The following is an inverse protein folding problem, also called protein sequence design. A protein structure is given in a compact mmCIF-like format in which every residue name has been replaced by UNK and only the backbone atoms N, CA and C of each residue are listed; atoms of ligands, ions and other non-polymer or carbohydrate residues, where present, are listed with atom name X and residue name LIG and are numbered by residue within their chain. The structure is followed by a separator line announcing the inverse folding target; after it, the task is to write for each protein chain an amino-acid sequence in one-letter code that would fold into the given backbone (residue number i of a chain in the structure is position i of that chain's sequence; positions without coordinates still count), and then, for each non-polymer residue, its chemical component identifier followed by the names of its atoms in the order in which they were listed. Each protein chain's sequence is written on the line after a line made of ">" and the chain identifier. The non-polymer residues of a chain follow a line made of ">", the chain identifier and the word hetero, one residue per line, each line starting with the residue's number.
data_IF_300070824712
#
_entry.id   IF_300070824712
#
_cell.length_a   1.000
_cell.length_b   1.000
_cell.length_c   1.000
_cell.angle_alpha   90.00
_cell.angle_beta   90.00
_cell.angle_gamma   90.00
#
_symmetry.space_group_name_H-M   'P 1'
#
loop_
_entity.id
_entity.type
_entity.pdbx_description
1 polymer ?
#
# COMPACT_ATOMS: atom_id res chain seq x y z
N UNK A 1 6.10 11.23 -22.92
CA UNK A 1 5.25 10.54 -21.47
C UNK A 1 4.41 11.38 -21.46
N UNK A 2 2.94 10.89 -21.71
CA UNK A 2 1.60 11.81 -21.27
C UNK A 2 1.31 12.05 -20.01
N UNK A 3 2.29 12.29 -19.03
CA UNK A 3 1.91 12.77 -17.91
C UNK A 3 3.05 13.30 -17.15
N UNK A 4 4.29 13.58 -17.84
CA UNK A 4 5.59 14.54 -17.66
C UNK A 4 5.11 15.52 -16.65
N UNK A 5 3.83 16.30 -17.43
CA UNK A 5 3.60 17.41 -16.50
C UNK A 5 3.17 17.15 -14.92
N UNK A 6 3.02 15.96 -14.58
CA UNK A 6 2.59 15.89 -12.96
C UNK A 6 3.66 15.69 -12.23
N UNK A 7 5.44 15.17 -12.94
CA UNK A 7 6.33 15.04 -11.75
C UNK A 7 6.44 15.50 -10.78
N UNK A 8 6.60 16.90 -10.97
CA UNK A 8 6.09 18.02 -9.74
C UNK A 8 5.61 17.47 -8.86
N UNK A 9 4.29 17.66 -8.83
CA UNK A 9 3.54 17.37 -7.90
C UNK A 9 3.22 15.98 -7.44
N UNK A 10 4.39 14.95 -7.92
CA UNK A 10 4.83 14.17 -6.86
C UNK A 10 5.08 14.41 -4.75
N UNK A 11 6.23 15.58 -5.09
CA UNK A 11 6.54 15.79 -3.67
C UNK A 11 6.15 17.02 -3.15
N UNK A 12 4.87 17.41 -4.33
CA UNK A 12 4.17 19.01 -3.89
C UNK A 12 2.70 18.20 -4.06
N UNK A 13 1.84 18.95 -2.40
CA UNK A 13 2.53 20.43 -2.16
C UNK A 13 3.36 19.78 -0.61
N UNK A 14 4.12 21.03 -0.67
CA UNK A 14 5.37 20.50 0.36
C UNK A 14 4.83 20.75 1.71
N UNK A 15 3.69 21.36 2.10
CA UNK A 15 3.25 21.62 3.09
C UNK A 15 2.62 20.43 3.71
N UNK A 16 2.77 19.50 4.70
CA UNK A 16 2.19 18.25 5.18
C UNK A 16 1.32 18.87 5.58
N UNK A 17 0.08 17.73 5.91
CA UNK A 17 -1.16 17.72 7.22
C UNK A 17 -0.36 18.14 8.53
N UNK A 18 -1.42 18.87 9.27
CA UNK A 18 -0.79 19.14 10.10
C UNK A 18 -0.83 17.29 11.42
N UNK A 19 0.04 17.18 12.31
CA UNK A 19 0.31 16.06 13.18
C UNK A 19 0.54 15.01 12.41
N UNK A 20 1.28 15.66 11.20
CA UNK A 20 2.03 14.44 10.44
C UNK A 20 3.41 14.14 10.29
N UNK A 21 4.01 13.28 10.43
CA UNK A 21 5.65 12.82 9.62
C UNK A 21 5.76 12.66 8.53
N UNK A 22 5.84 13.87 7.98
CA UNK A 22 6.16 14.14 6.49
C UNK A 22 7.84 13.61 5.82
N UNK A 23 7.53 12.60 5.29
CA UNK A 23 9.07 12.36 4.59
C UNK A 23 10.05 13.50 4.12
N UNK A 24 9.65 14.82 3.82
CA UNK A 24 10.63 15.19 3.50
C UNK A 24 11.12 16.09 4.19
N UNK A 25 10.44 16.39 5.82
CA UNK A 25 11.12 16.95 6.64
C UNK A 25 12.30 16.60 7.41
N UNK A 26 12.95 17.21 7.76
CA UNK A 26 14.24 16.96 8.83
C UNK A 26 13.68 15.84 10.02
N UNK A 27 12.75 16.88 10.47
CA UNK A 27 12.43 16.73 11.92
C UNK A 27 11.45 15.57 12.41
N UNK A 28 10.99 14.67 11.17
CA UNK A 28 10.18 13.50 11.18
C UNK A 28 11.35 12.60 11.21
N UNK A 29 12.94 12.58 11.22
CA UNK A 29 13.91 11.58 11.59
C UNK A 29 14.68 11.67 12.98
N UNK A 30 14.96 10.78 13.26
CA UNK A 30 15.34 10.66 14.66
C UNK A 30 16.98 11.34 14.74
N UNK A 31 17.74 11.53 13.55
CA UNK A 31 18.95 12.67 13.34
C UNK A 31 18.74 13.30 12.11
N UNK A 32 18.97 14.21 11.86
CA UNK A 32 19.84 14.99 10.29
C UNK A 32 20.11 13.98 9.58
N UNK A 33 21.30 13.29 10.05
CA UNK A 33 22.55 11.88 9.35
C UNK A 33 21.20 11.18 8.88
N UNK A 34 20.12 10.25 9.28
CA UNK A 34 19.44 9.71 8.81
C UNK A 34 18.54 10.22 7.51
N UNK A 35 18.18 11.71 8.27
CA UNK A 35 17.39 12.57 7.14
C UNK A 35 18.55 12.69 6.07
N UNK A 36 19.62 13.49 6.00
CA UNK A 36 20.16 13.20 4.57
C UNK A 36 20.86 12.07 4.13
N UNK A 37 20.78 10.94 4.88
CA UNK A 37 20.54 9.47 4.14
C UNK A 37 19.60 9.27 3.52
N UNK A 38 17.97 9.42 3.78
CA UNK A 38 17.10 9.20 3.05
C UNK A 38 16.82 10.28 1.46
N UNK A 39 17.27 11.41 1.92
CA UNK A 39 17.47 12.65 0.70
C UNK A 39 18.58 12.23 -0.77
N UNK A 40 19.85 11.85 0.06
CA UNK A 40 20.93 11.15 -0.87
C UNK A 40 20.22 9.60 -1.52
N UNK A 41 19.20 8.31 -0.30
CA UNK A 41 19.36 7.53 -1.34
C UNK A 41 18.26 7.81 -2.06
N UNK A 42 17.09 9.25 -1.95
CA UNK A 42 16.40 8.90 -3.44
C UNK A 42 16.90 9.19 -4.38
N UNK A 43 18.20 9.65 -4.71
CA UNK A 43 18.65 10.44 -5.88
C UNK A 43 19.61 9.33 -6.21
N UNK A 44 20.36 8.82 -5.21
CA UNK A 44 21.70 7.96 -5.71
C UNK A 44 20.97 6.47 -5.78
N UNK A 45 21.19 6.13 -6.80
CA UNK A 45 21.06 4.70 -7.39
C UNK A 45 22.22 3.81 -6.77
N UNK A 46 22.01 3.12 -5.63
CA UNK A 46 22.62 2.07 -4.84
C UNK A 46 21.65 0.59 -4.54
N UNK A 47 22.48 -0.75 -4.62
CA UNK A 47 21.34 -1.70 -4.37
C UNK A 47 21.97 -1.79 -3.22
N UNK A 48 20.64 -2.06 -2.64
CA UNK A 48 20.25 -1.66 -0.73
C UNK A 48 19.52 -3.41 -0.59
N UNK A 49 20.22 -3.43 0.76
CA UNK A 49 19.76 -3.89 1.99
C UNK A 49 18.13 -3.59 2.25
N UNK A 50 17.18 -5.19 2.34
CA UNK A 50 15.74 -4.93 2.92
C UNK A 50 16.43 -4.86 4.43
N UNK A 51 15.63 -3.55 4.84
CA UNK A 51 15.35 -3.37 6.63
C UNK A 51 14.38 -4.41 7.63
N UNK A 52 13.23 -5.35 6.31
CA UNK A 52 12.60 -6.08 6.70
C UNK A 52 11.86 -6.70 5.48
N UNK A 53 11.45 -8.22 5.53
CA UNK A 53 10.63 -8.42 4.83
C UNK A 53 9.33 -8.94 5.04
N UNK A 54 8.63 -8.68 6.43
CA UNK A 54 7.83 -8.79 6.82
C UNK A 54 7.83 -9.34 8.59
N UNK A 55 9.07 -9.76 9.08
CA UNK A 55 9.15 -10.02 10.31
C UNK A 55 9.37 -8.85 10.81
N UNK A 56 9.64 -7.38 10.91
CA UNK A 56 9.17 -6.46 11.81
C UNK A 56 8.05 -5.89 11.85
N UNK A 57 8.00 -6.15 12.98
CA UNK A 57 6.66 -5.43 13.38
C UNK A 57 6.60 -3.87 14.07
N UNK A 58 5.97 -3.15 13.22
CA UNK A 58 6.07 -1.74 14.15
C UNK A 58 4.73 -1.46 15.05
N UNK A 59 4.85 -1.47 16.11
CA UNK A 59 3.84 -1.24 16.95
C UNK A 59 3.14 0.07 17.37
N UNK A 60 1.99 1.16 17.34
CA UNK A 60 1.36 2.38 17.82
C UNK A 60 2.27 2.25 19.17
N UNK A 61 2.09 3.61 19.55
CA UNK A 61 2.86 4.41 20.84
C UNK A 61 1.65 3.57 21.68
N UNK A 62 1.54 3.30 23.01
CA UNK A 62 1.05 2.65 23.87
C UNK A 62 0.15 1.57 23.77
N UNK A 63 0.62 0.68 22.66
CA UNK A 63 -0.42 0.06 22.26
C UNK A 63 -0.41 -1.84 23.11
N UNK A 64 -1.94 -1.86 23.63
CA UNK A 64 -1.69 -3.08 24.29
C UNK A 64 -2.42 -3.81 23.09
N UNK A 65 -1.90 -4.78 22.90
CA UNK A 65 -2.55 -6.11 21.85
C UNK A 65 -4.01 -6.89 22.41
N UNK A 66 -4.95 -6.33 21.98
CA UNK A 66 -6.17 -6.69 22.89
C UNK A 66 -6.21 -8.53 22.05
N UNK A 67 -6.21 -9.76 22.63
CA UNK A 67 -6.32 -11.23 21.98
C UNK A 67 -7.11 -11.55 21.20
N UNK A 68 -8.35 -10.73 20.94
CA UNK A 68 -9.33 -10.86 19.96
C UNK A 68 -8.32 -10.05 18.48
N UNK A 69 -7.77 -9.23 18.78
CA UNK A 69 -6.77 -8.90 17.31
C UNK A 69 -5.65 -9.40 17.33
N UNK A 70 -5.17 -10.45 17.42
CA UNK A 70 -4.43 -11.32 17.50
C UNK A 70 -5.08 -12.42 15.94
N UNK A 71 -6.05 -12.39 15.73
CA UNK A 71 -6.46 -13.52 14.68
C UNK A 71 -6.09 -12.33 13.22
N UNK A 72 -6.20 -11.32 13.62
CA UNK A 72 -5.50 -10.47 11.87
C UNK A 72 -4.04 -9.79 12.17
N UNK A 73 -3.48 -10.36 10.85
CA UNK A 73 -1.90 -10.05 10.60
C UNK A 73 -2.20 -8.91 9.71
N UNK A 74 -1.62 -7.83 10.14
CA UNK A 74 -1.32 -6.41 8.92
C UNK A 74 0.12 -6.70 8.28
N UNK A 75 0.35 -6.34 7.24
CA UNK A 75 1.44 -5.96 6.42
C UNK A 75 0.99 -4.62 6.04
N UNK A 76 2.45 -3.99 5.71
CA UNK A 76 2.78 -2.74 4.76
C UNK A 76 3.38 -3.16 3.68
N UNK A 77 3.43 -2.41 2.87
CA UNK A 77 4.62 -2.92 1.36
C UNK A 77 4.38 -1.58 0.86
N UNK A 78 5.73 -1.19 0.96
CA UNK A 78 6.00 -0.07 0.81
C UNK A 78 6.70 0.62 -0.65
N UNK A 79 6.79 1.53 -1.38
CA UNK A 79 6.88 2.27 -2.79
C UNK A 79 8.31 1.92 -2.99
N UNK A 80 8.83 2.54 -4.47
CA UNK A 80 10.03 2.84 -4.75
C UNK A 80 10.71 4.01 -4.15
N UNK A 81 11.82 3.68 -4.14
CA UNK A 81 13.03 5.00 -3.69
C UNK A 81 13.04 5.29 -2.42
N UNK A 82 12.28 4.23 -1.50
CA UNK A 82 12.30 4.61 0.17
C UNK A 82 13.51 4.07 0.32
N UNK A 83 14.11 4.78 1.54
CA UNK A 83 15.33 4.13 2.67
C UNK A 83 15.12 3.35 3.60
N UNK A 84 15.61 2.31 4.21
CA UNK A 84 14.99 1.97 5.38
C UNK A 84 14.86 2.83 6.17
N UNK A 85 14.62 4.22 6.71
CA UNK A 85 14.71 4.90 7.65
C UNK A 85 13.04 5.66 6.89
N UNK A 86 12.72 5.54 5.75
CA UNK A 86 11.69 6.20 5.54
C UNK A 86 10.86 5.32 5.48
N UNK A 87 11.05 3.98 5.07
CA UNK A 87 9.89 2.66 4.74
C UNK A 87 9.66 3.01 6.56
N UNK A 88 10.38 2.72 7.47
CA UNK A 88 10.59 2.32 8.73
C UNK A 88 9.26 3.48 9.10
N UNK A 89 9.45 5.16 8.96
CA UNK A 89 8.45 6.21 9.05
C UNK A 89 6.92 6.06 8.48
N UNK A 90 7.17 6.08 7.02
CA UNK A 90 6.19 5.22 6.70
C UNK A 90 4.83 4.23 7.25
N UNK A 91 5.48 3.62 7.67
CA UNK A 91 5.02 1.87 8.54
C UNK A 91 4.70 2.10 10.03
N UNK A 92 5.27 3.33 10.17
CA UNK A 92 4.75 4.41 11.94
C UNK A 92 3.72 5.16 11.51
N UNK A 93 3.43 5.76 10.70
CA UNK A 93 2.49 6.32 10.02
C UNK A 93 1.18 5.64 9.94
N UNK A 94 1.40 4.70 9.65
CA UNK A 94 -0.03 4.07 8.91
C UNK A 94 -0.08 2.45 10.17
N UNK A 95 0.83 2.83 10.88
CA UNK A 95 0.41 2.09 12.39
C UNK A 95 -0.14 3.09 13.57
N UNK A 96 0.00 4.19 13.39
CA UNK A 96 -0.40 5.51 13.95
C UNK A 96 -1.86 6.01 13.50
N UNK A 97 -2.08 5.42 12.32
CA UNK A 97 -3.57 5.78 11.60
C UNK A 97 -4.27 4.66 11.96
N UNK A 98 -3.97 4.03 12.22
CA UNK A 98 -5.13 2.09 11.88
C UNK A 98 -4.90 2.23 13.78
N UNK A 99 -3.99 2.00 14.47
CA UNK A 99 -3.77 1.60 16.01
C UNK A 99 -3.74 0.43 16.08
N UNK A 100 -2.68 -0.34 15.19
CA UNK A 100 -2.59 -2.15 15.33
C UNK A 100 -0.91 -2.04 14.53
N UNK A 101 -0.28 -3.60 14.94
CA UNK A 101 0.87 -3.61 14.85
C UNK A 101 0.85 -3.87 13.40
N UNK A 102 1.80 -2.89 12.74
CA UNK A 102 2.25 -3.39 10.97
C UNK A 102 3.14 -3.91 10.82
N UNK A 103 3.22 -5.18 9.86
CA UNK A 103 4.38 -5.45 9.89
C UNK A 103 5.09 -5.07 8.32
N UNK A 104 6.28 -4.71 8.58
CA UNK A 104 6.77 -3.57 7.57
C UNK A 104 7.16 -5.16 6.90
N UNK A 105 6.98 -5.48 5.00
CA UNK A 105 7.98 -5.54 4.01
C UNK A 105 8.29 -4.32 2.95
N UNK A 106 9.49 -4.51 3.28
CA UNK A 106 10.70 -3.66 2.38
C UNK A 106 10.69 -4.24 1.31
N UNK A 107 10.05 -3.43 0.27
CA UNK A 107 11.02 -3.59 -1.20
C UNK A 107 11.90 -3.15 -1.98
N UNK A 108 13.12 -3.10 -1.33
CA UNK A 108 14.37 -2.42 -1.81
C UNK A 108 14.71 -1.93 -2.98
N UNK A 109 14.32 -0.78 -3.75
CA UNK A 109 14.80 -0.60 -4.89
C UNK A 109 15.66 0.33 -5.36
N UNK A 110 16.54 0.65 -6.25
CA UNK A 110 17.60 1.28 -7.58
C UNK A 110 17.18 2.74 -7.09
N UNK A 111 16.70 3.54 -6.70
CA UNK A 111 16.70 4.69 -6.95
C UNK A 111 15.66 5.56 -7.84
N UNK A 112 15.49 6.87 -7.66
CA UNK A 112 14.54 7.68 -8.63
C UNK A 112 14.58 7.53 -9.63
N UNK A 113 15.90 7.86 -10.94
CA UNK A 113 15.90 7.91 -11.92
C UNK A 113 15.77 5.98 -12.76
N UNK A 114 16.27 5.47 -11.42
CA UNK A 114 16.37 3.59 -12.51
C UNK A 114 14.88 3.49 -12.56
N UNK A 115 14.22 3.68 -11.33
CA UNK A 115 13.19 2.94 -10.77
C UNK A 115 12.18 4.52 -11.38
N UNK A 116 11.88 5.28 -11.94
CA UNK A 116 11.18 5.69 -12.50
C UNK A 116 11.19 5.51 -14.04
N UNK A 117 12.23 5.24 -14.27
CA UNK A 117 12.68 4.71 -15.84
C UNK A 117 11.88 3.23 -15.77
N UNK A 118 12.43 2.61 -14.77
CA UNK A 118 11.97 1.19 -14.92
C UNK A 118 10.49 1.71 -14.34
N UNK A 119 9.25 2.10 -13.50
CA UNK A 119 8.43 2.26 -13.25
C UNK A 119 7.40 2.47 -14.41
N UNK A 120 7.82 3.41 -15.27
CA UNK A 120 7.28 3.65 -16.73
C UNK A 120 7.29 2.66 -17.39
N UNK A 121 8.70 1.58 -17.70
CA UNK A 121 8.80 0.87 -19.02
C UNK A 121 8.51 -0.88 -17.66
N UNK A 122 8.36 -0.68 -16.70
CA UNK A 122 7.91 -1.95 -15.72
C UNK A 122 7.05 -2.37 -15.52
N UNK A 123 6.13 -2.53 -16.58
CA UNK A 123 5.61 -3.92 -17.19
C UNK A 123 6.42 -4.99 -17.05
N UNK A 124 7.54 -4.73 -16.84
CA UNK A 124 8.39 -6.23 -16.68
C UNK A 124 8.43 -6.75 -14.72
N UNK A 125 7.80 -5.84 -13.76
CA UNK A 125 7.91 -6.18 -13.04
C UNK A 125 6.94 -7.85 -12.90
N UNK A 126 5.92 -8.05 -14.25
CA UNK A 126 5.57 -9.28 -14.40
C UNK A 126 6.40 -10.18 -14.37
N UNK A 127 7.65 -10.42 -14.55
CA UNK A 127 8.78 -11.20 -14.74
C UNK A 127 9.57 -11.67 -13.72
N UNK A 128 9.87 -11.09 -13.01
CA UNK A 128 11.29 -11.34 -11.91
C UNK A 128 11.10 -12.49 -10.83
N UNK A 129 10.27 -12.17 -10.38
CA UNK A 129 9.51 -12.81 -9.26
C UNK A 129 10.90 -12.59 -7.71
N UNK A 130 11.66 -11.95 -7.84
CA UNK A 130 12.91 -12.23 -7.29
C UNK A 130 12.86 -11.16 -5.73
N UNK A 131 12.31 -9.86 -5.42
CA UNK A 131 11.90 -9.10 -4.92
C UNK A 131 10.45 -9.73 -4.00
N UNK A 132 9.35 -10.45 -5.07
CA UNK A 132 7.92 -10.87 -4.40
C UNK A 132 8.08 -11.88 -3.73
N UNK A 133 9.04 -13.16 -3.69
CA UNK A 133 8.96 -14.34 -2.80
C UNK A 133 8.71 -14.00 -1.96
N UNK A 134 9.66 -13.47 -1.31
CA UNK A 134 9.66 -13.42 0.40
C UNK A 134 8.60 -12.87 1.18
N UNK A 135 7.84 -11.60 0.37
CA UNK A 135 6.76 -11.25 0.90
C UNK A 135 5.44 -12.27 0.35
N UNK A 136 5.70 -12.93 -0.43
CA UNK A 136 4.70 -14.24 -0.97
C UNK A 136 4.94 -15.14 0.38
N UNK A 137 6.09 -15.29 0.77
CA UNK A 137 6.21 -16.53 1.25
C UNK A 137 5.17 -16.18 2.75
N UNK A 138 5.80 -15.00 3.45
CA UNK A 138 5.24 -14.44 4.60
C UNK A 138 3.68 -14.20 4.11
N UNK A 139 3.46 -13.98 3.94
CA UNK A 139 1.76 -13.74 3.13
C UNK A 139 1.23 -14.92 3.24
N UNK A 140 1.55 -15.88 2.81
CA UNK A 140 1.51 -17.00 2.32
C UNK A 140 1.31 -18.05 3.95
N UNK A 141 2.25 -17.58 4.72
CA UNK A 141 1.58 -18.44 6.03
C UNK A 141 1.27 -17.72 6.98
N UNK A 142 0.29 -16.17 6.61
CA UNK A 142 -0.40 -15.44 7.71
C UNK A 142 -1.46 -16.08 7.01
N UNK A 143 -1.85 -16.28 5.42
CA UNK A 143 -3.52 -16.87 5.33
C UNK A 143 -3.67 -18.44 5.69
N UNK A 144 -2.84 -19.11 6.25
CA UNK A 144 -2.72 -20.46 6.66
C UNK A 144 -2.56 -20.18 7.83
N UNK A 145 -2.27 -19.51 8.83
CA UNK A 145 -2.11 -19.01 10.44
C UNK A 145 -3.57 -18.24 11.39
N UNK A 146 -3.62 -17.22 10.33
CA UNK A 146 -4.89 -16.25 10.98
C UNK A 146 -5.69 -16.02 10.39
N UNK A 147 -7.17 -15.45 10.63
CA UNK A 147 -9.02 -15.84 9.97
C UNK A 147 -8.60 -14.26 9.09
N UNK A 148 -7.54 -13.55 9.48
CA UNK A 148 -8.22 -12.37 8.29
C UNK A 148 -6.13 -11.54 8.07
N UNK A 149 -6.48 -11.94 7.06
CA UNK A 149 -5.03 -10.69 6.49
C UNK A 149 -5.30 -9.97 5.74
N UNK A 150 -4.26 -8.53 6.41
CA UNK A 150 -4.36 -7.65 5.42
C UNK A 150 -3.28 -6.50 4.91
N UNK A 151 -3.20 -6.59 3.69
CA UNK A 151 -2.19 -5.84 3.27
C UNK A 151 -2.47 -4.22 2.69
N UNK A 152 -1.91 -3.53 3.45
CA UNK A 152 -1.70 -2.03 3.34
C UNK A 152 -0.20 -1.95 1.91
N UNK A 153 -0.70 -1.37 1.07
CA UNK A 153 0.25 -1.26 0.06
C UNK A 153 0.77 0.36 -0.46
N UNK A 154 1.43 0.74 -1.01
CA UNK A 154 2.18 2.07 -1.37
C UNK A 154 2.56 1.78 -3.00
N UNK A 155 2.43 2.85 -4.20
CA UNK A 155 2.89 3.28 -4.86
C UNK A 155 3.28 1.96 -5.96
N UNK A 156 4.19 1.56 -6.11
CA UNK A 156 4.96 0.19 -6.61
C UNK A 156 4.72 -0.68 -5.79
N UNK A 157 4.23 -0.74 -4.64
CA UNK A 157 4.40 -2.09 -3.62
C UNK A 157 2.65 -2.40 -3.98
N UNK A 158 1.86 -1.75 -4.77
CA UNK A 158 0.34 -2.05 -5.08
C UNK A 158 0.42 -3.34 -6.50
N UNK A 159 2.02 -3.37 -6.80
CA UNK A 159 2.70 -4.26 -8.06
C UNK A 159 2.91 -5.89 -7.30
N UNK A 160 3.70 -5.76 -6.01
CA UNK A 160 3.92 -6.75 -5.12
C UNK A 160 2.63 -7.26 -5.20
N UNK A 161 1.84 -6.25 -4.52
CA UNK A 161 0.51 -7.02 -3.86
C UNK A 161 -0.45 -7.65 -4.98
N UNK A 162 -0.50 -7.11 -6.49
CA UNK A 162 -1.07 -7.59 -7.33
C UNK A 162 -0.07 -9.46 -8.07
N UNK A 163 1.28 -9.21 -7.64
CA UNK A 163 1.89 -10.67 -8.02
C UNK A 163 1.48 -11.33 -6.62
N UNK A 164 1.14 -11.29 -5.47
CA UNK A 164 0.77 -12.23 -4.29
C UNK A 164 -0.68 -12.57 -4.67
N UNK A 165 -1.50 -11.58 -4.86
CA UNK A 165 -2.67 -11.99 -4.90
C UNK A 165 -2.48 -13.13 -6.21
N UNK A 166 -1.91 -13.18 -7.42
CA UNK A 166 -2.33 -13.67 -8.70
C UNK A 166 -1.28 -14.83 -8.08
N UNK A 167 -0.74 -15.28 -7.52
CA UNK A 167 0.23 -16.11 -6.85
C UNK A 167 -1.02 -17.12 -5.71
N UNK A 168 -1.61 -16.77 -4.91
CA UNK A 168 -2.58 -16.93 -3.83
C UNK A 168 -3.88 -17.79 -4.75
N UNK A 169 -4.35 -16.84 -5.80
CA UNK A 169 -5.62 -17.19 -6.55
C UNK A 169 -5.17 -18.83 -7.53
N UNK A 170 -3.86 -18.21 -7.83
CA UNK A 170 -3.58 -19.89 -9.04
C UNK A 170 -3.27 -21.11 -7.69
N UNK A 171 -2.76 -20.97 -6.50
CA UNK A 171 -2.25 -21.82 -5.73
C UNK A 171 -3.79 -22.78 -5.26
N UNK A 172 -3.75 -23.81 -5.42
CA UNK A 172 -5.63 -24.72 -5.00
C UNK A 172 -5.80 -24.55 -3.81
N UNK A 173 -4.37 -24.57 -2.89
CA UNK A 173 -4.96 -24.61 -1.58
C UNK A 173 -5.14 -23.22 -1.10
N UNK A 174 -4.12 -22.08 -1.43
CA UNK A 174 -3.86 -20.83 -1.01
C UNK A 174 -5.54 -20.09 -1.49
N UNK A 175 -5.67 -20.66 -2.60
CA UNK A 175 -7.17 -19.74 -3.27
C UNK A 175 -8.53 -20.05 -2.00
N UNK A 176 -8.70 -20.94 -1.35
CA UNK A 176 -9.77 -21.68 -0.10
C UNK A 176 -9.28 -20.60 0.60
N UNK A 177 -8.22 -19.80 1.04
CA UNK A 177 -7.42 -18.82 1.94
C UNK A 177 -7.79 -17.44 1.09
N UNK A 178 -8.59 -17.29 -0.06
CA UNK A 178 -8.37 -15.86 -0.56
C UNK A 178 -9.57 -15.12 0.23
N UNK A 179 -9.95 -15.02 0.92
CA UNK A 179 -11.24 -14.58 1.21
C UNK A 179 -11.36 -14.50 2.65
N UNK A 180 -10.18 -14.10 2.96
CA UNK A 180 -9.46 -13.87 4.43
C UNK A 180 -8.39 -12.62 4.05
N UNK A 181 -7.71 -12.23 3.10
CA UNK A 181 -6.89 -11.49 2.41
C UNK A 181 -8.07 -9.78 2.16
N UNK A 182 -7.52 -8.51 2.27
CA UNK A 182 -7.97 -7.90 1.88
C UNK A 182 -6.47 -6.64 1.93
N UNK A 183 -7.10 -6.26 0.78
CA UNK A 183 -5.53 -5.70 -0.27
C UNK A 183 -6.16 -4.15 -0.15
N UNK A 184 -5.35 -2.88 0.51
CA UNK A 184 -5.69 -1.60 0.11
C UNK A 184 -4.68 -0.84 -0.22
N UNK A 185 -4.92 -0.06 -1.80
CA UNK A 185 -3.94 0.15 -2.40
C UNK A 185 -3.60 1.84 -2.42
N UNK A 186 -2.53 1.83 -2.18
CA UNK A 186 -2.77 3.85 -1.99
C UNK A 186 -1.57 4.25 -3.05
N UNK A 187 -2.18 5.28 -3.66
CA UNK A 187 -1.14 5.67 -4.71
C UNK A 187 -0.85 5.07 -5.95
N UNK A 188 -1.88 4.03 -6.41
CA UNK A 188 -0.95 2.67 -6.88
C UNK A 188 -0.53 2.70 -8.42
N UNK A 189 0.34 2.33 -8.76
CA UNK A 189 1.67 2.29 -9.98
C UNK A 189 0.68 0.70 -10.68
N UNK A 190 0.25 -0.44 -9.99
CA UNK A 190 -0.10 -1.50 -10.69
C UNK A 190 -1.38 -1.22 -12.22
N UNK A 191 -1.12 -2.36 -13.03
CA UNK A 191 -2.07 -2.18 -13.82
C UNK A 191 -3.28 -3.03 -13.66
N UNK A 192 -3.27 -3.77 -12.77
CA UNK A 192 -4.48 -4.87 -12.62
C UNK A 192 -4.36 -5.74 -10.94
N UNK A 193 -5.07 -5.72 -10.80
CA UNK A 193 -5.62 -6.49 -9.28
C UNK A 193 -6.67 -7.85 -9.57
N UNK A 194 -6.68 -8.89 -9.55
CA UNK A 194 -7.31 -9.44 -9.76
C UNK A 194 -8.42 -10.33 -8.69
N UNK A 195 -9.35 -10.33 -8.96
CA UNK A 195 -10.28 -11.31 -7.76
C UNK A 195 -10.69 -12.63 -8.65
N UNK A 196 -11.40 -13.85 -7.52
CA UNK A 196 -11.93 -15.12 -8.02
C UNK A 196 -13.46 -14.39 -7.97
N UNK A 197 -13.62 -14.71 -8.93
CA UNK A 197 -15.25 -14.64 -9.43
C UNK A 197 -16.21 -15.77 -8.67
N UNK A 198 -15.50 -16.69 -8.51
CA UNK A 198 -16.80 -17.67 -8.14
C UNK A 198 -16.88 -17.71 -6.53
N UNK A 199 -15.52 -17.49 -6.04
CA UNK A 199 -15.87 -16.98 -4.25
C UNK A 199 -16.34 -15.70 -4.55
N UNK A 200 -16.39 -14.76 -5.32
CA UNK A 200 -16.25 -13.53 -4.89
C UNK A 200 -18.21 -13.28 -5.33
N UNK A 201 -18.82 -14.41 -5.75
CA UNK A 201 -20.38 -14.46 -6.21
C UNK A 201 -20.80 -15.31 -4.49
N UNK A 202 -19.86 -16.38 -3.96
CA UNK A 202 -20.69 -16.60 -2.88
C UNK A 202 -19.77 -16.12 -1.56
N UNK A 203 -19.23 -14.82 -1.26
CA UNK A 203 -19.10 -14.29 -0.28
C UNK A 203 -19.98 -12.50 -0.61
N UNK A 204 -20.12 -12.23 -1.46
CA UNK A 204 -21.13 -11.16 -1.72
C UNK A 204 -20.12 -10.01 -2.04
N UNK A 205 -19.23 -10.07 -1.88
CA UNK A 205 -18.10 -9.24 -2.27
C UNK A 205 -16.82 -9.53 -3.15
N UNK A 206 -15.97 -8.51 -3.68
CA UNK A 206 -14.55 -9.01 -4.13
C UNK A 206 -13.60 -9.71 -3.09
N UNK A 207 -13.26 -11.55 -3.85
CA UNK A 207 -12.85 -11.91 -3.31
C UNK A 207 -10.71 -12.18 -3.85
N UNK A 208 -9.48 -11.76 -3.31
CA UNK A 208 -9.87 -11.42 -2.24
C UNK A 208 -10.32 -9.53 -1.95
N UNK A 209 -10.69 -9.20 -0.94
CA UNK A 209 -11.08 -7.35 -0.92
C UNK A 209 -10.69 -6.77 -1.00
N UNK A 210 -10.85 -5.44 -2.36
CA UNK A 210 -9.90 -4.40 -2.63
C UNK A 210 -10.21 -3.51 -2.14
N UNK A 211 -9.35 -2.35 -2.16
CA UNK A 211 -9.90 -0.62 -2.08
C UNK A 211 -8.25 -0.14 -2.54
N UNK A 212 -9.08 0.87 -3.67
CA UNK A 212 -7.83 1.88 -4.33
C UNK A 212 -7.91 2.94 -3.64
N UNK A 213 -6.37 3.65 -3.78
CA UNK A 213 -7.03 5.44 -2.92
C UNK A 213 -5.98 5.91 -4.11
N UNK A 214 -6.48 6.88 -4.66
CA UNK A 214 -5.39 7.37 -5.91
C UNK A 214 -6.11 8.72 -5.60
N UNK A 215 -4.77 9.96 -5.71
CA UNK A 215 -5.04 11.70 -6.00
C UNK A 215 -4.92 11.78 -7.38
N UNK A 216 -6.09 12.21 -7.98
CA UNK A 216 -6.09 12.33 -9.21
C UNK A 216 -4.71 13.13 -10.48
N UNK A 217 -4.00 13.65 -9.63
CA UNK A 217 -2.96 14.93 -10.32
C UNK A 217 -1.48 13.98 -9.87
N UNK A 218 -2.29 12.45 -9.03
CA UNK A 218 -0.82 12.22 -9.14
C UNK A 218 -0.08 11.04 -10.08
N UNK A 219 1.03 11.65 -10.34
CA UNK A 219 1.98 11.02 -11.32
C UNK A 219 1.89 9.29 -11.68
N UNK A 220 1.65 8.52 -10.46
CA UNK A 220 2.29 7.19 -10.23
C UNK A 220 0.52 6.35 -10.17
N UNK A 221 -0.64 6.96 -9.85
CA UNK A 221 -1.74 6.75 -9.65
C UNK A 221 -2.48 6.99 -11.05
N UNK A 222 -1.96 7.61 -12.11
CA UNK A 222 -2.46 7.99 -13.69
C UNK A 222 -2.07 7.41 -14.60
N UNK A 223 -0.29 6.74 -14.13
CA UNK A 223 0.38 5.96 -15.07
C UNK A 223 -0.34 4.59 -14.79
N UNK A 224 -0.62 4.14 -13.78
CA UNK A 224 -1.28 2.69 -13.24
C UNK A 224 -2.89 2.97 -13.38
N UNK A 225 -3.07 2.63 -11.78
CA UNK A 225 -4.56 2.52 -11.36
C UNK A 225 -5.61 3.41 -12.44
N UNK A 226 -5.29 4.37 -12.55
CA UNK A 226 -6.16 5.70 -13.16
C UNK A 226 -6.17 5.04 -15.04
N UNK A 227 -4.92 4.90 -15.12
CA UNK A 227 -5.11 4.43 -16.57
C UNK A 227 -5.61 3.47 -16.81
N UNK A 228 -5.87 2.40 -15.94
CA UNK A 228 -6.41 0.99 -15.77
C UNK A 228 -7.42 1.05 -15.15
N UNK A 229 -8.39 1.86 -15.30
CA UNK A 229 -9.53 1.70 -14.21
C UNK A 229 -10.67 0.86 -14.85
N UNK A 230 -10.36 0.17 -15.67
CA UNK A 230 -11.20 -1.13 -16.09
C UNK A 230 -10.41 -2.43 -15.89
N UNK A 231 -9.15 -2.23 -15.74
CA UNK A 231 -8.35 -3.63 -15.71
C UNK A 231 -8.09 -3.93 -14.28
N UNK A 232 -8.71 -2.72 -13.44
CA UNK A 232 -8.40 -3.57 -11.88
C UNK A 232 -9.55 -3.78 -11.31
N UNK A 233 -9.62 -4.73 -10.01
CA UNK A 233 -11.08 -5.31 -9.16
C UNK A 233 -10.65 -4.13 -8.54
N UNK A 234 -11.89 -3.99 -7.65
CA UNK A 234 -12.16 -3.43 -6.24
C UNK A 234 -12.76 -2.21 -6.74
N UNK A 235 -13.19 -1.37 -5.09
CA UNK A 235 -13.27 -0.06 -5.14
C UNK A 235 -12.59 0.88 -5.62
N UNK A 236 -12.44 1.99 -6.42
CA UNK A 236 -11.40 2.94 -6.30
C UNK A 236 -11.85 4.32 -6.17
N UNK A 237 -11.08 5.20 -5.22
CA UNK A 237 -11.87 5.93 -4.33
C UNK A 237 -10.85 7.07 -5.36
N UNK A 238 -11.15 8.49 -5.14
CA UNK A 238 -10.38 9.13 -6.43
C UNK A 238 -10.39 10.34 -5.68
N UNK A 239 -10.20 11.85 -5.71
CA UNK A 239 -10.04 12.81 -5.02
C UNK A 239 -9.40 13.66 -6.32
N UNK A 240 -10.22 14.00 -7.49
CA UNK A 240 -9.76 14.49 -8.62
C UNK A 240 -8.66 15.84 -8.89
N UNK A 241 -8.67 16.71 -7.97
CA UNK A 241 -8.10 17.35 -8.88
C UNK A 241 -6.26 17.51 -7.31
N UNK A 242 -6.99 16.33 -6.18
CA UNK A 242 -5.95 16.35 -5.44
C UNK A 242 -4.49 16.12 -6.00
N UNK A 243 -3.40 16.73 -5.13
CA UNK A 243 -1.88 16.24 -5.95
C UNK A 243 -0.91 15.68 -4.82
N UNK A 244 0.09 15.55 -4.74
CA UNK A 244 0.75 14.62 -3.86
C UNK A 244 0.85 13.24 -4.47
N UNK A 245 2.31 12.39 -4.26
CA UNK A 245 2.55 11.08 -4.21
C UNK A 245 2.67 11.16 -2.65
N UNK A 246 3.69 11.44 -1.99
CA UNK A 246 3.80 11.15 -0.94
C UNK A 246 2.95 10.18 0.01
N UNK A 247 3.49 9.26 0.62
CA UNK A 247 2.02 9.00 1.69
C UNK A 247 1.53 9.46 2.75
N UNK A 248 2.60 9.59 3.77
CA UNK A 248 2.29 10.60 4.89
C UNK A 248 2.23 11.95 4.61
N UNK A 249 2.51 12.08 3.63
CA UNK A 249 2.11 13.94 3.64
C UNK A 249 0.86 13.79 2.94
N UNK A 250 0.41 13.08 1.91
CA UNK A 250 -0.73 13.14 0.96
C UNK A 250 -1.84 12.26 0.94
N UNK A 251 -1.85 11.13 1.73
CA UNK A 251 -2.78 10.05 1.69
C UNK A 251 -3.15 9.53 2.91
N UNK A 252 -2.25 9.38 3.59
CA UNK A 252 -2.59 8.71 4.69
C UNK A 252 -3.99 9.46 5.75
N UNK A 253 -3.32 10.77 6.16
CA UNK A 253 -4.83 11.38 7.01
C UNK A 253 -6.07 11.20 6.05
N UNK A 254 -5.97 11.43 5.08
CA UNK A 254 -7.05 11.91 4.03
C UNK A 254 -7.25 10.61 4.13
N UNK A 255 -7.16 9.48 4.63
CA UNK A 255 -7.68 8.38 4.33
C UNK A 255 -7.85 8.21 5.77
N UNK A 256 -7.85 8.41 6.58
CA UNK A 256 -7.77 8.23 8.09
C UNK A 256 -9.09 9.26 8.44
N UNK A 257 -9.01 10.72 7.91
CA UNK A 257 -10.76 10.93 7.75
C UNK A 257 -11.58 10.84 6.99
N UNK A 258 -11.43 9.80 6.22
CA UNK A 258 -12.53 9.32 5.04
C UNK A 258 -12.74 10.42 4.09
N UNK A 259 -12.26 11.55 3.80
CA UNK A 259 -12.04 12.16 2.68
C UNK A 259 -12.22 11.48 1.44
N UNK A 260 -11.90 10.41 1.01
CA UNK A 260 -11.76 10.04 0.10
C UNK A 260 -12.92 9.33 -0.72
N UNK A 261 -14.04 9.01 -0.08
CA UNK A 261 -14.94 8.33 -0.19
C UNK A 261 -16.23 8.13 0.85
N UNK A 262 -16.43 9.32 1.13
CA UNK A 262 -17.42 9.69 2.23
C UNK A 262 -18.01 8.79 3.45
N UNK A 263 -16.60 8.27 4.10
CA UNK A 263 -16.27 7.11 5.03
C UNK A 263 -17.07 6.46 5.16
N UNK A 264 -17.59 5.62 3.46
CA UNK A 264 -17.85 4.51 3.29
C UNK A 264 -16.22 3.25 3.25
N UNK A 265 -15.44 3.80 2.98
CA UNK A 265 -14.05 2.88 2.90
C UNK A 265 -13.86 1.90 4.02
N UNK A 266 -14.00 0.58 3.92
CA UNK A 266 -13.77 -0.51 4.64
C UNK A 266 -11.86 0.22 5.23
N UNK A 267 -11.35 0.10 4.95
CA UNK A 267 -9.98 1.18 5.17
C UNK A 267 -10.56 1.88 6.14
N UNK A 268 -11.06 2.62 5.84
CA UNK A 268 -11.61 3.91 6.81
C UNK A 268 -12.22 3.40 8.32
N UNK A 269 -13.05 2.57 8.49
CA UNK A 269 -13.25 1.96 9.23
C UNK A 269 -11.92 1.44 10.42
N UNK A 270 -11.33 1.30 10.14
CA UNK A 270 -9.87 0.58 10.99
C UNK A 270 -8.96 1.61 11.33
N UNK A 271 -9.96 3.18 10.74
CA UNK A 271 -8.85 3.77 11.44
C UNK A 271 -9.47 4.52 12.86
N UNK A 272 -8.01 4.97 13.45
CA UNK A 272 -7.97 5.24 15.10
C UNK A 272 -8.67 3.97 15.87
N UNK A 273 -8.14 2.72 15.85
CA UNK A 273 -8.25 1.88 15.81
C UNK A 273 -9.86 1.11 16.01
N UNK A 274 -10.70 1.42 15.49
CA UNK A 274 -12.14 1.30 14.89
C UNK A 274 -12.11 -0.63 13.70
N UNK A 275 -12.67 -0.86 14.02
CA UNK A 275 -13.03 -2.40 12.94
C UNK A 275 -14.09 -2.34 12.11
N UNK A 276 -13.60 -3.27 10.83
CA UNK A 276 -14.55 -3.24 9.90
C UNK A 276 -15.69 -4.41 10.22
N UNK A 277 -17.01 -4.01 10.06
CA UNK A 277 -17.66 -5.26 9.61
C UNK A 277 -18.19 -5.67 9.13
N UNK A 278 -19.19 -6.78 8.85
CA UNK A 278 -19.25 -7.46 7.39
C UNK A 278 -20.47 -6.53 6.53
N UNK A 279 -20.94 -5.25 6.96
CA UNK A 279 -21.20 -4.52 6.09
C UNK A 279 -20.88 -3.77 5.34
N UNK A 280 -19.57 -3.35 5.84
CA UNK A 280 -18.51 -2.76 5.26
C UNK A 280 -17.75 -2.93 4.43
N UNK A 281 -18.29 -4.21 3.59
CA UNK A 281 -18.00 -4.78 2.33
C UNK A 281 -18.07 -3.40 0.64
N UNK A 282 -17.69 -3.08 0.12
CA UNK A 282 -17.86 -2.28 -0.76
C UNK A 282 -17.95 -3.06 -2.25
N UNK A 283 -19.36 -3.35 -2.55
CA UNK A 283 -19.77 -4.35 -3.86
C UNK A 283 -18.60 -3.63 -4.53
N UNK A 284 -18.54 -4.80 -5.63
CA UNK A 284 -17.70 -4.82 -6.91
C UNK A 284 -18.29 -3.64 -7.80
N UNK A 285 -17.80 -2.35 -8.42
CA UNK A 285 -18.32 -1.82 -9.49
C UNK A 285 -19.29 -2.55 -10.43
N UNK A 286 -20.27 -2.44 -10.40
CA UNK A 286 -21.02 -3.23 -11.74
C UNK A 286 -21.26 -2.36 -13.06
N UNK A 287 -20.68 -1.71 -13.28
CA UNK A 287 -20.27 -0.83 -14.43
C UNK A 287 -19.13 -1.75 -15.17
N UNK A 288 -19.83 -3.11 -14.57
CA UNK A 288 -18.60 -4.12 -16.13
C UNK A 288 -19.93 -4.91 -16.23
#
# INVERSE_FOLDING_TARGET
>A
LTHSVELPWIVFPLQPEKDTHAELLPTSYPSYVDYLSVVVQMIIPTERKSVSYGTLAVLPTDYVWPQEKRQSKWFFINGICTSPAMALLEAREVAAAFQRPIHLIHTPTAGVVRDLWNAITARSLRKDGYLSRPAFNIVKNALLSHEKVVLTTYSQGTIVASYIVRKVLKDPVLRQHAHKLEVYCIGGAADSLHIDHALSAKHGHSVPYVEHFANGKDFFARVGVLAHYHDTSGAIFVIPDKKGHMLNSHYIKGISRGDYCDQRSRLFKYANGGEAGAHDYIPPDRRR
#
